data_IF_814721067691
#
_entry.id   IF_814721067691
#
_cell.length_a   1.000
_cell.length_b   1.000
_cell.length_c   1.000
_cell.angle_alpha   90.00
_cell.angle_beta   90.00
_cell.angle_gamma   90.00
#
_symmetry.space_group_name_H-M   'P 1'
#
loop_
_entity.id
_entity.type
_entity.pdbx_description
1 polymer ?
#
# COMPACT_ATOMS: atom_id res chain seq x y z
N UNK A 1 -0.18 23.17 9.55
CA UNK A 1 0.96 21.77 9.92
C UNK A 1 0.68 20.79 10.22
N UNK A 2 0.56 19.45 9.94
CA UNK A 2 0.33 17.93 10.66
C UNK A 2 1.10 17.70 11.21
N UNK A 3 0.83 17.04 12.42
CA UNK A 3 2.28 15.46 12.61
C UNK A 3 1.56 14.35 12.06
N UNK A 4 2.65 13.44 12.01
CA UNK A 4 2.45 11.98 11.32
C UNK A 4 2.00 10.90 12.23
N UNK A 5 0.70 10.15 12.52
CA UNK A 5 0.98 8.94 13.26
C UNK A 5 0.59 8.09 12.23
N UNK A 6 1.95 7.48 12.15
CA UNK A 6 2.06 6.27 11.52
C UNK A 6 3.22 5.40 12.10
N UNK A 7 2.32 4.52 12.97
CA UNK A 7 3.06 3.09 13.47
C UNK A 7 3.49 2.21 12.57
N UNK A 8 4.24 1.35 12.99
CA UNK A 8 5.05 0.60 12.41
C UNK A 8 4.55 -0.31 11.92
N UNK A 9 4.37 -0.62 10.37
CA UNK A 9 3.49 -1.67 10.12
C UNK A 9 3.77 -3.12 10.63
N UNK A 10 2.80 -4.04 10.94
CA UNK A 10 2.40 -5.33 11.25
C UNK A 10 4.07 -5.96 10.55
N UNK A 11 4.54 -6.58 11.58
CA UNK A 11 5.98 -7.48 10.82
C UNK A 11 5.66 -8.90 10.65
N UNK A 12 4.39 -8.98 10.62
CA UNK A 12 3.37 -10.39 9.67
C UNK A 12 1.96 -9.93 9.68
N UNK A 13 1.68 -10.56 8.75
CA UNK A 13 0.23 -10.24 8.07
C UNK A 13 -0.61 -11.16 8.51
N UNK A 14 -1.76 -10.82 8.77
CA UNK A 14 -3.35 -12.18 9.41
C UNK A 14 -3.27 -13.08 8.04
N UNK A 15 -3.78 -14.49 8.80
CA UNK A 15 -3.75 -15.35 7.28
C UNK A 15 -5.21 -15.44 7.30
N UNK A 16 -6.34 -15.63 6.52
CA UNK A 16 -7.54 -15.64 6.79
C UNK A 16 -7.98 -16.67 5.55
N UNK A 17 -8.88 -17.75 5.91
CA UNK A 17 -9.04 -19.15 4.73
C UNK A 17 -10.30 -18.59 4.30
N UNK A 18 -10.43 -18.50 3.29
CA UNK A 18 -12.21 -18.16 2.88
C UNK A 18 -12.18 -19.18 1.74
N UNK A 19 -13.56 -19.70 1.06
CA UNK A 19 -13.86 -19.98 -0.19
C UNK A 19 -13.57 -19.15 -1.25
N UNK A 20 -12.46 -19.75 -2.14
CA UNK A 20 -11.79 -19.51 -3.67
C UNK A 20 -12.86 -18.39 -4.33
N UNK A 21 -14.47 -18.56 -4.16
CA UNK A 21 -15.25 -17.35 -5.20
C UNK A 21 -15.38 -16.15 -4.23
N UNK A 22 -15.09 -16.48 -2.86
CA UNK A 22 -14.78 -14.75 -1.71
C UNK A 22 -13.53 -14.26 -2.70
N UNK A 23 -12.60 -14.73 -2.54
CA UNK A 23 -11.28 -14.39 -3.27
C UNK A 23 -11.38 -13.54 -4.77
N UNK A 24 -11.85 -14.19 -5.48
CA UNK A 24 -12.41 -13.70 -6.51
C UNK A 24 -13.26 -12.40 -6.85
N UNK A 25 -14.63 -12.28 -5.34
CA UNK A 25 -15.05 -11.21 -5.52
C UNK A 25 -14.50 -9.63 -4.92
N UNK A 26 -13.24 -10.20 -3.69
CA UNK A 26 -12.49 -9.72 -2.97
C UNK A 26 -11.20 -8.73 -3.60
N UNK A 27 -10.43 -9.45 -4.26
CA UNK A 27 -9.20 -9.31 -5.54
C UNK A 27 -9.86 -8.44 -6.31
N UNK A 28 -11.26 -8.72 -6.83
CA UNK A 28 -11.56 -7.95 -8.11
C UNK A 28 -10.92 -8.25 -9.34
N UNK A 29 -10.28 -9.82 -9.35
CA UNK A 29 -9.36 -10.79 -10.11
C UNK A 29 -10.10 -11.84 -10.33
N UNK A 30 -9.15 -12.24 -11.58
CA UNK A 30 -10.26 -13.57 -12.04
C UNK A 30 -9.04 -14.92 -10.89
N UNK A 31 -8.39 -14.56 -9.83
CA UNK A 31 -7.93 -14.80 -9.59
C UNK A 31 -8.74 -15.90 -7.79
N UNK A 32 -8.55 -16.73 -7.96
CA UNK A 32 -9.38 -17.82 -6.84
C UNK A 32 -9.02 -18.47 -5.55
N UNK A 33 -7.41 -18.64 -5.70
CA UNK A 33 -6.31 -19.52 -4.79
C UNK A 33 -5.86 -18.56 -3.67
N UNK A 34 -5.72 -16.89 -3.93
CA UNK A 34 -4.91 -16.56 -2.95
C UNK A 34 -4.57 -15.10 -3.40
N UNK A 35 -4.93 -14.19 -2.24
CA UNK A 35 -5.09 -12.95 -2.47
C UNK A 35 -4.21 -12.02 -1.39
N UNK A 36 -2.72 -11.01 -1.38
CA UNK A 36 -2.65 -10.31 -0.34
C UNK A 36 -3.76 -8.50 -0.60
N UNK A 37 -4.14 -8.52 0.81
CA UNK A 37 -4.66 -7.35 1.07
C UNK A 37 -3.82 -6.34 2.33
N UNK A 38 -3.22 -5.03 2.04
CA UNK A 38 -2.81 -4.06 2.99
C UNK A 38 -4.20 -4.04 4.04
N UNK A 39 -5.35 -3.88 3.64
CA UNK A 39 -6.35 -3.03 4.41
C UNK A 39 -6.05 -1.33 5.26
N UNK A 40 -5.65 -0.88 4.36
CA UNK A 40 -4.68 0.78 4.40
C UNK A 40 -5.82 1.32 4.45
N UNK A 41 -5.79 2.83 5.83
CA UNK A 41 -6.16 3.66 5.74
C UNK A 41 -5.48 5.14 6.12
N UNK A 42 -6.08 6.03 5.72
CA UNK A 42 -5.47 7.30 5.59
C UNK A 42 -6.13 8.70 6.01
N UNK A 43 -6.61 8.94 7.18
CA UNK A 43 -7.42 10.47 7.44
C UNK A 43 -6.83 11.60 8.57
N UNK A 44 -7.17 12.51 8.24
CA UNK A 44 -7.00 13.40 9.41
C UNK A 44 -8.36 13.47 10.30
N UNK A 45 -8.78 12.61 11.62
CA UNK A 45 -9.33 12.21 12.20
C UNK A 45 -9.81 14.13 12.95
N UNK A 46 -11.21 14.27 13.24
CA UNK A 46 -11.57 15.70 13.12
C UNK A 46 -11.51 15.95 14.81
N UNK A 47 -10.57 15.64 15.22
CA UNK A 47 -9.92 15.58 16.98
C UNK A 47 -9.58 17.01 17.25
N UNK A 48 -9.83 17.79 16.19
CA UNK A 48 -8.71 19.72 16.71
C UNK A 48 -7.39 19.12 16.17
N UNK A 49 -6.63 18.29 16.29
CA UNK A 49 -5.53 18.23 16.68
C UNK A 49 -3.96 18.24 14.78
N UNK A 50 -4.50 18.15 13.92
CA UNK A 50 -4.08 18.03 13.06
C UNK A 50 -3.38 17.13 12.44
N UNK A 51 -3.77 15.87 13.08
CA UNK A 51 -3.03 14.40 12.86
C UNK A 51 -3.25 14.19 11.46
N UNK A 52 -2.37 13.25 10.77
CA UNK A 52 -2.56 12.94 9.86
C UNK A 52 -2.53 11.34 10.37
N UNK A 53 -3.14 10.56 10.21
CA UNK A 53 -2.92 9.15 11.04
C UNK A 53 -3.01 7.96 9.63
N UNK A 54 -2.72 6.75 9.36
CA UNK A 54 -1.82 6.21 8.39
C UNK A 54 -2.07 4.35 9.33
N UNK A 55 -2.89 3.90 8.72
CA UNK A 55 -3.00 2.47 9.33
C UNK A 55 -3.17 1.42 8.34
N UNK A 56 -2.78 0.20 8.68
CA UNK A 56 -2.30 -0.60 7.88
C UNK A 56 -2.86 -2.12 8.46
N UNK A 57 -3.77 -2.80 8.21
CA UNK A 57 -4.21 -4.38 8.56
C UNK A 57 -4.12 -5.35 7.53
N UNK A 58 -2.68 -5.82 7.26
CA UNK A 58 -2.42 -7.17 6.41
C UNK A 58 -2.89 -7.90 6.30
N UNK A 59 -2.99 -8.77 5.20
CA UNK A 59 -4.21 -10.02 5.06
C UNK A 59 -4.27 -10.60 4.24
N UNK A 60 -3.34 -11.83 4.16
CA UNK A 60 -3.04 -13.13 3.43
C UNK A 60 -4.32 -13.61 3.13
N UNK A 61 -5.47 -13.48 2.45
CA UNK A 61 -6.57 -14.72 2.33
C UNK A 61 -6.29 -16.06 1.21
N UNK A 62 -6.41 -16.96 1.66
CA UNK A 62 -5.93 -18.51 1.02
C UNK A 62 -7.60 -19.10 0.95
N UNK A 63 -7.26 -19.75 -0.22
CA UNK A 63 -8.63 -20.73 -0.88
C UNK A 63 -8.45 -21.80 0.19
N UNK A 64 -10.08 -21.86 0.97
CA UNK A 64 -10.34 -22.97 1.85
C UNK A 64 -9.75 -24.51 0.98
N UNK A 65 -10.14 -24.70 -0.64
CA UNK A 65 -10.12 -26.12 -1.08
C UNK A 65 -8.68 -26.33 -1.72
N UNK A 66 -7.56 -25.39 -1.30
CA UNK A 66 -5.50 -25.82 -1.77
C UNK A 66 -6.11 -26.88 -1.18
N UNK A 67 -5.27 -27.77 -1.65
CA UNK A 67 -4.47 -29.14 -1.01
C UNK A 67 -3.48 -28.23 -0.22
N UNK A 68 -2.57 -29.50 0.54
CA UNK A 68 -1.62 -29.05 1.56
C UNK A 68 -0.51 -28.58 0.86
N UNK A 69 0.17 -28.82 0.02
CA UNK A 69 1.14 -28.58 -0.91
C UNK A 69 0.83 -27.01 -1.97
N UNK A 70 -0.14 -26.42 -2.56
CA UNK A 70 -0.97 -25.49 -3.07
C UNK A 70 -0.86 -24.60 -2.20
N UNK A 71 -1.55 -24.87 -0.79
CA UNK A 71 -1.37 -23.82 0.30
C UNK A 71 -0.15 -23.05 0.56
N UNK A 72 0.67 -24.02 0.42
CA UNK A 72 2.05 -23.55 1.29
C UNK A 72 2.60 -22.58 0.09
N UNK A 73 3.05 -23.02 -1.25
CA UNK A 73 3.16 -22.28 -2.86
C UNK A 73 2.03 -20.65 -2.40
N UNK A 74 1.11 -20.78 -2.56
CA UNK A 74 0.00 -19.78 -2.57
C UNK A 74 0.89 -18.54 -1.28
N UNK A 75 0.80 -19.23 -0.60
CA UNK A 75 0.77 -18.49 0.97
C UNK A 75 2.32 -17.65 0.87
N UNK A 76 3.54 -18.45 -0.03
CA UNK A 76 4.62 -18.34 0.02
C UNK A 76 4.65 -16.86 -1.03
N UNK A 77 4.31 -17.14 -2.08
CA UNK A 77 3.86 -15.82 -3.10
C UNK A 77 3.27 -15.13 -2.18
N UNK A 78 1.99 -15.23 -1.98
CA UNK A 78 1.58 -13.78 -1.21
C UNK A 78 2.16 -13.17 0.19
N UNK A 79 3.36 -13.87 0.56
CA UNK A 79 4.27 -13.20 1.62
C UNK A 79 4.89 -12.50 0.98
N UNK A 80 5.39 -13.06 -0.37
CA UNK A 80 6.62 -12.18 -0.97
C UNK A 80 5.74 -10.79 -1.04
N UNK A 81 4.47 -10.72 -1.64
CA UNK A 81 3.53 -9.35 -1.97
C UNK A 81 3.84 -8.69 -0.37
N UNK A 82 3.33 -9.16 0.81
CA UNK A 82 3.42 -8.75 1.88
C UNK A 82 4.83 -8.15 2.21
N UNK A 83 6.05 -8.92 1.71
CA UNK A 83 7.10 -8.17 1.63
C UNK A 83 7.29 -6.82 0.92
N UNK A 84 7.33 -6.75 -0.38
CA UNK A 84 6.86 -5.67 -1.37
C UNK A 84 6.25 -4.45 -0.48
N UNK A 85 4.82 -4.74 0.34
CA UNK A 85 4.52 -3.75 0.90
C UNK A 85 5.22 -3.52 2.03
N UNK A 86 5.71 -4.15 3.16
CA UNK A 86 6.75 -3.40 4.15
C UNK A 86 7.60 -2.51 3.53
N UNK A 87 8.29 -2.81 2.31
CA UNK A 87 9.22 -1.91 1.47
C UNK A 87 8.33 -0.66 1.66
N UNK A 88 7.41 -0.60 0.84
CA UNK A 88 7.08 0.49 0.35
C UNK A 88 6.14 1.15 1.36
N UNK A 89 5.79 0.82 2.50
CA UNK A 89 5.24 1.42 3.74
C UNK A 89 6.13 1.93 4.13
N UNK A 90 7.20 1.67 4.55
CA UNK A 90 8.89 2.13 4.83
C UNK A 90 9.06 3.60 4.14
N UNK A 91 8.71 3.40 2.38
CA UNK A 91 9.01 4.91 1.57
C UNK A 91 8.07 5.38 1.90
N UNK A 92 6.77 5.16 1.82
CA UNK A 92 5.58 5.98 2.36
C UNK A 92 5.44 6.64 3.47
N UNK A 93 6.09 5.95 4.89
CA UNK A 93 6.66 7.37 5.95
C UNK A 93 7.48 7.76 6.12
N UNK A 94 8.46 7.70 4.86
CA UNK A 94 9.92 8.52 5.21
C UNK A 94 8.92 9.63 3.82
N UNK A 95 8.11 9.80 3.18
CA UNK A 95 8.17 10.61 2.07
C UNK A 95 7.33 11.63 2.70
N UNK A 96 5.78 10.82 3.64
CA UNK A 96 5.41 11.50 4.84
C UNK A 96 5.63 12.44 5.62
N UNK A 97 6.55 11.79 6.44
CA UNK A 97 7.45 12.79 7.25
C UNK A 97 8.11 14.15 6.93
N UNK A 98 8.74 13.96 5.46
CA UNK A 98 9.12 15.14 5.10
C UNK A 98 7.91 15.90 4.31
N UNK A 99 7.21 15.23 3.66
CA UNK A 99 5.76 16.06 3.44
C UNK A 99 4.79 16.92 4.57
N UNK A 100 4.40 16.54 5.79
CA UNK A 100 3.67 16.60 6.93
C UNK A 100 3.63 18.55 7.34
N UNK A 101 5.52 18.59 6.81
CA UNK A 101 5.83 20.10 7.14
C UNK A 101 5.17 21.01 6.25
N UNK A 102 5.51 20.74 5.15
CA UNK A 102 5.51 21.64 4.20
C UNK A 102 4.12 21.45 2.99
N UNK A 103 3.35 19.89 2.71
CA UNK A 103 2.66 19.99 2.09
C UNK A 103 1.01 20.06 2.28
N UNK A 104 0.41 20.28 1.57
CA UNK A 104 -1.03 20.53 1.49
C UNK A 104 -1.42 19.13 1.48
N UNK A 105 -3.09 19.07 1.71
CA UNK A 105 -3.68 17.75 2.16
C UNK A 105 -3.58 16.91 0.84
N UNK A 106 -4.05 17.74 -0.41
CA UNK A 106 -4.29 17.03 -1.78
C UNK A 106 -2.74 16.31 -2.46
N UNK A 107 -1.66 17.05 -1.88
CA UNK A 107 0.16 16.35 -1.52
C UNK A 107 0.18 15.12 -1.71
N UNK A 108 -0.52 15.29 0.01
CA UNK A 108 -0.49 13.79 0.87
C UNK A 108 -1.45 12.99 0.43
N UNK A 109 -2.77 12.84 -0.17
CA UNK A 109 -3.97 11.99 -0.89
C UNK A 109 -2.87 11.58 -2.38
N UNK A 110 -2.32 12.37 -2.99
CA UNK A 110 -1.74 11.91 -3.99
C UNK A 110 -0.20 10.92 -3.42
N UNK A 111 0.62 11.11 -2.50
CA UNK A 111 1.18 9.86 -2.07
C UNK A 111 0.48 8.93 -1.28
N UNK A 112 -0.93 8.89 -0.50
CA UNK A 112 -1.23 7.76 -0.61
C UNK A 112 -2.12 7.12 -1.57
N UNK A 113 -2.66 7.53 -2.48
CA UNK A 113 -2.81 6.99 -4.02
C UNK A 113 -1.95 6.41 -4.89
N UNK A 114 -0.93 6.88 -4.70
CA UNK A 114 0.53 6.18 -5.24
C UNK A 114 1.17 5.09 -3.99
N UNK A 115 0.82 5.11 -3.61
CA UNK A 115 1.20 3.77 -2.12
C UNK A 115 0.21 2.69 -2.79
N UNK A 116 -0.83 3.18 -2.72
CA UNK A 116 -2.16 2.05 -3.19
C UNK A 116 -2.29 1.74 -4.40
N UNK A 117 -1.37 2.23 -5.35
CA UNK A 117 -1.07 1.73 -6.91
C UNK A 117 0.14 0.50 -7.00
N UNK A 118 1.14 1.34 -6.13
CA UNK A 118 2.16 0.50 -6.13
C UNK A 118 2.07 -1.02 -5.28
N UNK A 119 0.88 -0.50 -4.47
CA UNK A 119 1.19 -2.49 -3.75
C UNK A 119 -0.02 -2.90 -4.31
N UNK A 120 -1.09 -2.69 -5.44
CA UNK A 120 -2.18 -3.15 -5.82
C UNK A 120 -2.07 -3.98 -7.12
N UNK A 121 -1.50 -3.25 -8.18
CA UNK A 121 -0.61 -4.31 -9.48
C UNK A 121 0.15 -3.75 -10.53
N UNK A 122 -0.20 -2.86 -11.20
CA UNK A 122 0.33 -2.07 -12.21
C UNK A 122 1.98 -1.75 -12.15
N UNK A 123 2.64 -1.98 -11.47
CA UNK A 123 4.18 -1.42 -11.12
C UNK A 123 4.99 -2.30 -11.75
N UNK A 124 4.76 -3.56 -12.27
CA UNK A 124 5.89 -4.49 -11.63
C UNK A 124 6.54 -4.26 -13.41
N UNK A 125 5.36 -4.34 -14.19
CA UNK A 125 5.99 -3.94 -15.95
C UNK A 125 6.06 -2.85 -16.20
N UNK A 126 5.03 -1.72 -15.49
CA UNK A 126 5.68 0.06 -16.04
C UNK A 126 7.00 0.46 -15.48
N UNK A 127 7.86 0.13 -14.25
CA UNK A 127 8.92 -0.12 -13.72
C UNK A 127 10.04 -0.66 -14.96
N UNK A 128 9.99 -1.62 -15.07
CA UNK A 128 11.12 -2.58 -15.97
C UNK A 128 11.14 -1.52 -17.12
N UNK A 129 10.48 -1.28 -17.80
CA UNK A 129 10.11 -0.32 -19.51
C UNK A 129 10.99 1.10 -18.81
N UNK A 130 10.58 1.48 -17.48
CA UNK A 130 10.97 3.14 -17.04
C UNK A 130 12.38 3.27 -16.56
N UNK A 131 13.56 2.54 -16.57
CA UNK A 131 14.93 2.46 -16.13
C UNK A 131 14.40 2.47 -14.45
N UNK A 132 15.31 1.80 -13.53
CA UNK A 132 15.41 1.90 -12.41
C UNK A 132 15.69 3.11 -11.28
N UNK A 133 15.75 4.32 -12.66
CA UNK A 133 16.07 5.65 -11.98
C UNK A 133 14.66 6.48 -12.19
N UNK A 134 14.01 7.14 -11.92
CA UNK A 134 12.40 8.10 -11.37
C UNK A 134 11.25 7.50 -11.23
N UNK A 135 11.35 7.30 -10.17
CA UNK A 135 10.21 7.47 -9.23
C UNK A 135 10.28 8.57 -8.30
N UNK A 136 10.76 9.41 -8.89
CA UNK A 136 10.93 10.82 -8.32
C UNK A 136 9.29 10.34 -7.46
N UNK A 137 9.59 10.52 -5.98
CA UNK A 137 8.40 11.10 -5.52
C UNK A 137 8.62 12.61 -5.43
N UNK A 138 8.71 13.46 -6.58
CA UNK A 138 9.06 15.08 -6.43
C UNK A 138 7.67 15.20 -6.42
N UNK A 139 7.50 16.05 -4.65
CA UNK A 139 6.28 17.37 -4.91
C UNK A 139 6.82 18.38 -5.62
N UNK A 140 6.30 19.11 -6.91
CA UNK A 140 6.38 20.83 -7.31
C UNK A 140 5.18 20.76 -8.06
N UNK A 141 4.28 21.65 -7.97
CA UNK A 141 3.40 22.30 -9.02
C UNK A 141 4.47 23.16 -9.11
N UNK A 142 4.66 23.47 -10.63
CA UNK A 142 5.66 24.22 -11.32
C UNK A 142 5.19 25.51 -10.70
N UNK A 143 6.14 26.61 -10.01
CA UNK A 143 5.77 27.86 -9.43
C UNK A 143 6.18 28.24 -11.17
N UNK A 144 5.08 28.49 -11.94
CA UNK A 144 5.55 29.94 -13.01
C UNK A 144 4.63 30.88 -12.32
N UNK A 145 5.99 31.88 -11.51
CA UNK A 145 5.96 33.26 -11.44
C UNK A 145 6.13 34.25 -12.57
N UNK A 146 5.73 34.64 -12.90
CA UNK A 146 5.45 36.14 -14.08
C UNK A 146 6.32 37.29 -13.28
N UNK A 147 7.09 37.82 -13.49
CA UNK A 147 7.52 39.07 -13.70
C UNK A 147 6.76 40.06 -12.92
#
# INVERSE_FOLDING_TARGET
MYTLDFPNPPQRPTIRRVPGREIQTMSRRSEDRGFFNHHGSFNVPGDGRNRLVVRFGPVIYLAMELSPAERSEVESHEMDHFNDFLAAARDLKNHLNRAVRQATWADLQVAWDWFNYYVRDDARNLHRSMGRDTIVMNPRPRSTAPY
#
